data_IF_634567186233
#
_entry.id   IF_634567186233
#
_cell.length_a   1.000
_cell.length_b   1.000
_cell.length_c   1.000
_cell.angle_alpha   90.00
_cell.angle_beta   90.00
_cell.angle_gamma   90.00
#
_symmetry.space_group_name_H-M   'P 1'
#
loop_
_entity.id
_entity.type
_entity.pdbx_description
1 polymer ?
#
# COMPACT_ATOMS: atom_id res chain seq x y z
N UNK A 1 5.64 -8.98 17.78
CA UNK A 1 4.99 -7.95 17.93
C UNK A 1 4.94 -6.97 16.56
N UNK A 2 3.90 -6.48 15.76
CA UNK A 2 3.81 -5.80 14.92
C UNK A 2 3.00 -4.73 14.82
N UNK A 3 2.77 -3.56 13.97
CA UNK A 3 1.72 -2.62 13.47
C UNK A 3 1.16 -2.97 12.42
N UNK A 4 -0.04 -2.66 12.74
CA UNK A 4 -0.62 -2.54 11.33
C UNK A 4 -1.41 -0.92 11.26
N UNK A 5 -1.03 -0.32 10.25
CA UNK A 5 -1.96 1.10 9.67
C UNK A 5 -2.66 0.80 8.45
N UNK A 6 -3.80 0.94 8.80
CA UNK A 6 -5.46 1.06 8.07
C UNK A 6 -6.23 2.32 8.28
N UNK A 7 -6.55 2.69 6.90
CA UNK A 7 -6.20 2.58 5.83
C UNK A 7 -4.38 2.85 5.39
N UNK A 8 -4.10 2.13 4.96
CA UNK A 8 -2.46 2.69 4.61
C UNK A 8 -2.52 4.13 3.66
N UNK A 9 -3.35 4.20 2.70
CA UNK A 9 -2.53 5.18 1.53
C UNK A 9 -2.84 6.50 2.24
N UNK A 10 -4.19 7.24 3.10
CA UNK A 10 -3.80 8.12 3.67
C UNK A 10 -2.89 8.46 4.92
N UNK A 11 -2.06 7.44 5.41
CA UNK A 11 -1.03 7.56 7.01
C UNK A 11 0.03 7.14 6.16
N UNK A 12 0.76 7.41 4.85
CA UNK A 12 2.10 7.18 4.61
C UNK A 12 2.80 7.82 5.98
N UNK A 13 1.91 9.01 6.20
CA UNK A 13 3.51 9.70 7.47
C UNK A 13 3.01 9.29 8.75
N UNK A 14 2.16 8.44 9.16
CA UNK A 14 1.81 7.66 10.26
C UNK A 14 2.84 6.50 9.83
N UNK A 15 3.15 5.79 9.12
CA UNK A 15 4.18 4.53 8.50
C UNK A 15 5.28 4.93 8.84
N UNK A 16 5.66 6.09 7.76
CA UNK A 16 7.12 6.67 8.43
C UNK A 16 7.47 7.01 9.88
N UNK A 17 6.66 7.58 10.72
CA UNK A 17 6.56 7.68 12.37
C UNK A 17 7.17 6.77 12.96
N UNK A 18 6.18 5.98 12.62
CA UNK A 18 6.46 4.93 13.21
C UNK A 18 7.43 3.80 13.01
N UNK A 19 8.11 3.48 11.53
CA UNK A 19 9.25 3.06 11.47
C UNK A 19 10.35 3.77 11.84
N UNK A 20 10.53 4.99 11.75
CA UNK A 20 11.83 5.62 12.81
C UNK A 20 11.52 5.80 14.57
N UNK A 21 10.51 5.89 14.92
CA UNK A 21 10.22 5.41 16.39
C UNK A 21 10.60 3.89 16.60
N UNK A 22 10.27 3.10 15.99
CA UNK A 22 10.26 1.89 16.62
C UNK A 22 10.65 0.61 16.03
N UNK A 23 11.56 -0.50 16.57
CA UNK A 23 12.22 -1.00 15.51
C UNK A 23 11.54 -2.82 15.77
N UNK A 24 9.85 -2.13 15.21
CA UNK A 24 8.93 -3.77 14.79
C UNK A 24 8.42 -3.35 13.72
N UNK A 25 8.15 -4.41 13.12
CA UNK A 25 7.78 -4.60 11.99
C UNK A 25 6.26 -3.57 11.95
N UNK A 26 6.74 -2.94 10.79
CA UNK A 26 5.45 -1.98 10.27
C UNK A 26 4.75 -2.58 8.86
N UNK A 27 3.08 -2.80 8.88
CA UNK A 27 2.32 -3.31 7.71
C UNK A 27 1.05 -2.67 7.21
N UNK A 28 1.79 -2.00 6.36
CA UNK A 28 0.65 -0.82 5.59
C UNK A 28 -0.82 -2.54 4.96
N UNK A 29 -1.63 -1.55 5.16
CA UNK A 29 -3.10 -2.27 4.89
C UNK A 29 -3.74 -1.68 4.05
N UNK A 30 -3.98 -2.07 2.62
CA UNK A 30 -4.52 -1.19 1.53
C UNK A 30 -6.11 -2.02 1.26
N UNK A 31 -7.14 -1.13 2.26
CA UNK A 31 -8.55 -1.65 2.32
C UNK A 31 -9.07 -1.97 1.37
N UNK A 32 -10.34 -2.48 1.60
CA UNK A 32 -10.93 -2.83 0.71
C UNK A 32 -11.82 -1.33 -0.48
N UNK A 33 -11.88 -0.74 0.68
CA UNK A 33 -12.36 1.27 -0.32
C UNK A 33 -11.03 1.46 -1.07
N UNK A 34 -9.73 1.47 -0.67
CA UNK A 34 -8.78 2.19 -1.39
C UNK A 34 -8.56 1.16 -2.90
N UNK A 35 -9.07 -0.51 -2.25
CA UNK A 35 -9.07 -1.13 -3.73
C UNK A 35 -10.03 -0.64 -4.80
N UNK A 36 -11.60 -0.86 -4.31
CA UNK A 36 -12.47 -0.37 -5.12
C UNK A 36 -12.08 1.27 -5.47
N UNK A 37 -11.37 1.92 -4.97
CA UNK A 37 -11.09 3.47 -5.57
C UNK A 37 -10.55 3.04 -7.12
N UNK A 38 -9.28 2.37 -6.52
CA UNK A 38 -8.40 2.11 -7.51
C UNK A 38 -8.63 1.43 -8.87
N UNK A 39 -9.55 0.34 -8.10
CA UNK A 39 -10.30 -0.58 -9.54
C UNK A 39 -11.28 -0.17 -10.28
N UNK A 40 -12.32 0.89 -9.59
CA UNK A 40 -12.94 1.63 -10.18
C UNK A 40 -12.44 3.03 -11.29
N UNK A 41 -11.51 3.04 -11.31
CA UNK A 41 -10.29 4.55 -11.63
C UNK A 41 -10.38 4.14 -13.06
N UNK A 42 -9.57 2.85 -12.86
CA UNK A 42 -8.95 1.74 -14.20
C UNK A 42 -9.86 1.52 -14.61
N UNK A 43 -10.79 0.84 -14.42
CA UNK A 43 -12.41 0.10 -15.70
C UNK A 43 -12.83 1.44 -15.95
N UNK A 44 -12.86 2.60 -15.80
CA UNK A 44 -13.41 4.38 -15.80
C UNK A 44 -12.58 4.75 -16.73
N UNK A 45 -11.18 3.65 -16.85
CA UNK A 45 -10.23 5.08 -17.77
C UNK A 45 -10.16 6.65 -17.21
N UNK A 46 -10.23 6.41 -15.36
CA UNK A 46 -9.40 8.01 -14.90
C UNK A 46 -7.88 7.64 -15.05
N UNK A 47 -7.71 6.55 -14.50
CA UNK A 47 -6.02 6.06 -14.22
C UNK A 47 -5.89 4.93 -15.10
N UNK A 48 -4.32 5.02 -15.09
CA UNK A 48 -3.55 3.27 -15.80
C UNK A 48 -3.62 2.26 -14.88
N UNK A 49 -3.40 1.24 -15.09
CA UNK A 49 -3.07 -0.07 -13.83
C UNK A 49 -1.91 0.61 -13.65
N UNK A 50 -0.88 1.18 -13.63
CA UNK A 50 0.24 1.62 -13.01
C UNK A 50 0.11 1.93 -11.93
N UNK A 51 -1.28 2.55 -11.89
CA UNK A 51 -1.59 3.60 -10.23
C UNK A 51 -1.82 1.88 -9.34
N UNK A 52 -1.84 0.88 -9.44
CA UNK A 52 -1.79 -0.53 -8.82
C UNK A 52 -0.42 -0.29 -7.76
N UNK A 53 0.45 -0.56 -8.62
CA UNK A 53 1.88 -0.68 -8.29
C UNK A 53 2.95 0.44 -7.74
N UNK A 54 2.07 1.77 -8.12
CA UNK A 54 2.44 2.92 -7.93
C UNK A 54 1.99 3.55 -6.24
N UNK A 55 0.63 2.93 -5.92
CA UNK A 55 0.53 3.18 -4.93
C UNK A 55 0.90 2.09 -4.10
N UNK A 56 1.25 0.63 -4.22
CA UNK A 56 2.01 0.06 -3.62
C UNK A 56 3.05 0.06 -3.01
N UNK A 57 3.74 0.34 -4.11
CA UNK A 57 5.45 1.55 -4.13
C UNK A 57 5.29 2.39 -2.70
N UNK A 58 4.45 3.66 -2.86
CA UNK A 58 4.12 4.39 -1.85
C UNK A 58 4.36 3.98 -0.32
N UNK A 59 3.84 2.66 -0.23
CA UNK A 59 3.82 1.78 1.10
C UNK A 59 5.43 1.33 1.77
N UNK A 60 6.13 0.95 0.21
CA UNK A 60 7.74 0.71 0.26
C UNK A 60 7.79 1.52 0.88
N UNK A 61 8.34 2.67 0.17
CA UNK A 61 8.93 4.03 0.14
C UNK A 61 8.50 5.09 2.10
N UNK A 62 7.52 4.36 2.10
CA UNK A 62 7.20 4.88 4.00
C UNK A 62 8.03 4.35 4.42
N UNK A 63 8.55 3.24 4.55
CA UNK A 63 8.74 2.65 5.37
C UNK A 63 8.41 0.57 5.70
N UNK A 64 7.32 0.55 5.43
CA UNK A 64 5.89 -0.18 5.51
C UNK A 64 7.19 -1.71 5.21
N UNK A 65 7.15 -2.98 6.26
CA UNK A 65 8.08 -4.14 5.91
C UNK A 65 7.06 -4.94 5.08
N UNK A 66 6.07 -4.70 4.76
CA UNK A 66 4.99 -5.65 4.30
C UNK A 66 3.80 -4.89 4.04
N UNK A 67 3.17 -5.21 2.88
CA UNK A 67 1.57 -4.91 2.70
C UNK A 67 0.65 -5.67 2.53
N UNK A 68 -0.70 -5.35 3.17
CA UNK A 68 -1.79 -6.26 3.01
C UNK A 68 -2.31 -5.42 1.66
N UNK A 69 -2.80 -6.47 0.68
CA UNK A 69 -3.47 -5.94 -0.80
C UNK A 69 -4.70 -6.94 -1.06
N UNK A 70 -5.41 -6.48 -1.66
CA UNK A 70 -6.40 -7.37 -2.47
C UNK A 70 -5.95 -7.50 -3.90
N UNK A 71 -4.91 -6.80 -4.26
CA UNK A 71 -3.90 -6.86 -5.94
C UNK A 71 -3.23 -7.49 -5.45
N UNK A 72 -2.83 -8.57 -4.61
CA UNK A 72 -1.49 -9.16 -4.20
C UNK A 72 -1.73 -9.88 -5.55
N UNK A 73 -3.09 -11.04 -6.08
CA UNK A 73 -2.73 -12.15 -6.63
C UNK A 73 -2.96 -11.23 -8.30
N UNK A 74 -2.89 -10.06 -8.40
CA UNK A 74 -2.99 -9.63 -10.11
C UNK A 74 -1.73 -8.71 -10.18
N UNK A 75 -0.52 -8.83 -9.19
CA UNK A 75 0.60 -7.83 -9.68
C UNK A 75 1.81 -8.71 -9.71
N UNK A 76 3.10 -8.52 -10.27
CA UNK A 76 4.51 -8.92 -10.46
C UNK A 76 4.55 -8.51 -9.17
N UNK A 77 5.02 -9.11 -8.09
CA UNK A 77 5.58 -8.47 -7.15
C UNK A 77 7.20 -8.16 -7.37
N UNK A 78 7.97 -8.75 -8.38
CA UNK A 78 9.28 -8.39 -8.73
C UNK A 78 9.24 -6.78 -9.01
N UNK A 79 8.37 -6.42 -9.50
CA UNK A 79 8.34 -4.71 -9.84
C UNK A 79 8.32 -3.99 -8.30
N UNK A 80 7.90 -4.36 -7.34
CA UNK A 80 8.43 -3.83 -5.90
C UNK A 80 9.38 -3.91 -5.20
N UNK A 81 10.28 -4.43 -5.88
CA UNK A 81 11.95 -4.99 -5.50
C UNK A 81 12.59 -3.76 -5.34
#
# INVERSE_FOLDING_TARGET
DMIIVKPGMPYLDIIRSIKDKFKIPVIAYQVSGEYSLIKNGINKNIIDEKSIIESLYSFKRAGANAIITYFADSINLDLLD
#
